data_IF_487214657411
#
_entry.id   IF_487214657411
#
_cell.length_a   1.000
_cell.length_b   1.000
_cell.length_c   1.000
_cell.angle_alpha   90.00
_cell.angle_beta   90.00
_cell.angle_gamma   90.00
#
_symmetry.space_group_name_H-M   'P 1'
#
loop_
_entity.id
_entity.type
_entity.pdbx_description
1 polymer ?
#
# COMPACT_ATOMS: atom_id res chain seq x y z
N UNK A 1 -1.17 -22.82 -17.56
CA UNK A 1 -1.25 -21.83 -17.13
C UNK A 1 0.11 -21.30 -17.05
N UNK A 2 0.35 -19.87 -17.66
CA UNK A 2 1.69 -18.96 -17.53
C UNK A 2 1.62 -18.06 -16.71
N UNK A 3 2.41 -18.13 -15.70
CA UNK A 3 1.80 -16.00 -15.20
C UNK A 3 3.19 -15.42 -14.81
N UNK A 4 3.83 -14.19 -14.54
CA UNK A 4 4.68 -13.26 -15.05
C UNK A 4 4.07 -12.76 -13.27
N UNK A 5 5.71 -12.86 -12.09
CA UNK A 5 5.78 -12.15 -11.21
C UNK A 5 6.88 -11.28 -11.12
N UNK A 6 6.63 -9.81 -11.48
CA UNK A 6 7.03 -8.14 -11.94
C UNK A 6 7.65 -8.06 -10.29
N UNK A 7 8.91 -7.44 -10.58
CA UNK A 7 9.59 -7.20 -9.77
C UNK A 7 10.58 -5.67 -10.44
N UNK A 8 10.77 -4.23 -9.89
CA UNK A 8 11.94 -3.76 -9.97
C UNK A 8 13.55 -4.47 -9.48
N UNK A 9 14.49 -3.95 -9.58
CA UNK A 9 15.39 -5.13 -9.24
C UNK A 9 16.18 -5.02 -7.61
N UNK A 10 15.91 -3.74 -7.12
CA UNK A 10 15.93 -3.30 -5.93
C UNK A 10 14.67 -3.90 -4.88
N UNK A 11 13.36 -3.91 -5.52
CA UNK A 11 12.21 -4.82 -4.71
C UNK A 11 12.97 -6.45 -4.97
N UNK A 12 13.39 -6.79 -6.05
CA UNK A 12 13.49 -8.27 -5.98
C UNK A 12 14.81 -8.78 -5.28
N UNK A 13 15.56 -7.79 -5.29
CA UNK A 13 17.01 -8.02 -4.57
C UNK A 13 16.80 -8.32 -2.54
N UNK A 14 15.73 -7.11 -2.02
CA UNK A 14 14.84 -7.25 -0.47
C UNK A 14 13.49 -8.51 -0.39
N UNK A 15 13.20 -9.16 -1.28
CA UNK A 15 12.46 -9.83 -1.20
C UNK A 15 12.64 -11.25 -1.66
N UNK A 16 13.87 -11.88 -2.43
CA UNK A 16 14.39 -13.52 -2.41
C UNK A 16 13.47 -14.53 -1.82
N UNK A 17 12.97 -14.29 -0.60
CA UNK A 17 12.64 -15.45 -0.14
C UNK A 17 11.22 -15.45 -0.23
N UNK A 18 10.28 -13.80 -0.23
CA UNK A 18 9.07 -13.92 -1.12
C UNK A 18 9.03 -14.17 -2.18
N UNK A 19 9.81 -14.22 -3.62
CA UNK A 19 9.47 -14.25 -4.51
C UNK A 19 9.70 -15.87 -5.08
N UNK A 20 10.91 -16.98 -4.41
CA UNK A 20 11.15 -18.14 -3.95
C UNK A 20 9.73 -19.11 -3.57
N UNK A 21 9.08 -18.31 -2.74
CA UNK A 21 7.60 -18.43 -1.95
C UNK A 21 6.57 -18.68 -2.93
N UNK A 22 6.80 -17.59 -3.97
CA UNK A 22 5.55 -17.53 -5.05
C UNK A 22 5.84 -18.35 -5.85
N UNK A 23 6.57 -18.71 -6.24
CA UNK A 23 7.28 -19.47 -7.29
C UNK A 23 7.07 -21.00 -6.75
N UNK A 24 7.61 -21.65 -5.74
CA UNK A 24 6.72 -22.65 -5.04
C UNK A 24 5.21 -23.19 -4.71
N UNK A 25 5.14 -22.05 -4.61
CA UNK A 25 3.79 -22.12 -4.34
C UNK A 25 2.66 -21.96 -5.75
N UNK A 26 2.96 -21.28 -6.74
CA UNK A 26 2.47 -21.17 -8.40
C UNK A 26 2.69 -22.63 -8.66
N UNK A 27 3.26 -23.49 -8.47
CA UNK A 27 4.25 -24.50 -8.84
C UNK A 27 3.51 -25.95 -8.43
N UNK A 28 2.98 -25.61 -6.69
CA UNK A 28 2.02 -26.45 -6.57
C UNK A 28 0.56 -26.74 -6.75
N UNK A 29 -0.12 -25.84 -7.72
CA UNK A 29 -1.10 -25.55 -8.56
C UNK A 29 -1.15 -25.49 -9.52
N UNK A 30 -0.26 -26.01 -10.20
CA UNK A 30 0.38 -26.67 -11.62
C UNK A 30 0.22 -25.08 -12.57
N UNK A 31 1.05 -24.02 -12.01
CA UNK A 31 1.07 -22.39 -12.56
C UNK A 31 2.86 -22.80 -12.80
N UNK A 32 3.13 -22.07 -14.26
CA UNK A 32 4.40 -21.80 -14.37
C UNK A 32 4.41 -20.40 -14.47
N UNK A 33 4.78 -19.85 -12.95
CA UNK A 33 5.29 -18.27 -12.70
C UNK A 33 6.22 -18.52 -12.83
N UNK A 34 6.61 -17.27 -13.61
CA UNK A 34 8.01 -16.55 -13.93
C UNK A 34 8.83 -15.04 -13.70
N UNK A 35 9.78 -15.25 -12.66
CA UNK A 35 10.40 -13.85 -12.33
C UNK A 35 10.25 -13.14 -13.57
N UNK A 36 10.08 -11.74 -13.17
CA UNK A 36 10.50 -10.50 -14.76
C UNK A 36 10.94 -9.74 -13.40
N UNK A 37 12.02 -8.75 -13.81
CA UNK A 37 12.84 -8.19 -12.98
C UNK A 37 12.61 -6.76 -14.40
N UNK A 38 12.30 -5.80 -14.34
CA UNK A 38 12.13 -5.00 -14.84
C UNK A 38 12.44 -3.35 -14.58
N UNK A 39 12.82 -2.53 -15.43
CA UNK A 39 13.45 -0.84 -15.28
C UNK A 39 12.27 0.04 -15.86
N UNK A 40 11.70 -0.69 -16.82
CA UNK A 40 10.64 0.24 -17.54
C UNK A 40 9.58 -0.17 -17.91
N UNK A 41 8.72 0.42 -19.02
CA UNK A 41 8.19 -0.25 -19.64
C UNK A 41 8.24 -1.37 -20.89
N UNK A 42 9.58 -0.55 -21.30
CA UNK A 42 10.56 -0.84 -22.80
C UNK A 42 10.91 -2.42 -22.53
N UNK A 43 11.17 -2.87 -21.67
CA UNK A 43 11.61 -3.96 -20.91
C UNK A 43 10.19 -5.23 -21.89
N UNK A 44 8.96 -4.66 -22.28
CA UNK A 44 8.49 -5.67 -22.49
C UNK A 44 7.95 -5.28 -24.13
N UNK A 45 8.54 -6.62 -24.97
CA UNK A 45 8.15 -6.49 -26.25
C UNK A 45 6.41 -6.60 -27.00
N UNK A 46 5.84 -7.29 -25.61
CA UNK A 46 4.18 -7.48 -26.18
C UNK A 46 4.31 -8.94 -27.16
N UNK A 47 5.42 -9.61 -27.59
CA UNK A 47 5.22 -10.23 -28.87
C UNK A 47 4.50 -12.04 -27.91
N UNK A 48 4.69 -11.82 -26.37
CA UNK A 48 4.30 -13.27 -26.02
C UNK A 48 4.19 -12.41 -24.61
N UNK A 49 2.73 -12.97 -24.36
CA UNK A 49 2.11 -12.50 -23.30
C UNK A 49 1.66 -13.49 -22.59
N UNK A 50 1.62 -13.27 -20.73
CA UNK A 50 1.58 -14.37 -19.51
C UNK A 50 -0.48 -14.38 -19.64
N UNK A 51 -0.76 -15.42 -19.37
CA UNK A 51 -2.31 -15.91 -19.15
C UNK A 51 -2.83 -14.63 -17.73
N UNK A 52 -1.58 -14.02 -16.87
CA UNK A 52 -1.79 -13.22 -15.55
C UNK A 52 -0.19 -12.38 -14.97
N UNK A 53 -0.60 -11.22 -14.74
CA UNK A 53 0.90 -10.87 -14.29
C UNK A 53 0.40 -10.19 -12.28
N UNK A 54 1.26 -10.07 -11.75
CA UNK A 54 1.44 -10.17 -10.33
C UNK A 54 2.64 -9.29 -10.20
N UNK A 55 2.13 -7.74 -9.93
CA UNK A 55 2.87 -6.71 -10.34
C UNK A 55 2.99 -6.33 -8.91
N UNK A 56 4.64 -6.47 -8.33
CA UNK A 56 4.81 -6.11 -7.14
C UNK A 56 6.02 -5.22 -6.82
N UNK A 57 5.92 -3.93 -8.04
CA UNK A 57 6.66 -2.66 -8.10
C UNK A 57 5.92 -1.66 -8.17
N UNK A 58 5.85 -0.34 -7.58
CA UNK A 58 4.94 0.64 -7.48
C UNK A 58 5.28 1.14 -9.42
N UNK A 59 4.44 0.86 -9.92
CA UNK A 59 4.86 1.12 -11.26
C UNK A 59 3.45 0.73 -11.93
N UNK A 60 2.51 1.52 -12.09
CA UNK A 60 0.95 1.59 -12.33
C UNK A 60 0.56 1.46 -13.38
N UNK A 61 1.66 2.08 -14.79
CA UNK A 61 1.48 2.03 -16.04
C UNK A 61 2.06 0.38 -16.51
N UNK A 62 2.70 -0.48 -15.79
CA UNK A 62 2.82 -1.90 -15.86
C UNK A 62 1.23 -2.40 -15.72
N UNK A 63 0.48 -2.11 -14.80
CA UNK A 63 -0.43 -2.40 -14.58
C UNK A 63 -1.22 -2.24 -15.94
N UNK A 64 -1.33 -1.32 -15.64
CA UNK A 64 -2.30 -0.56 -17.26
C UNK A 64 -1.76 -1.07 -18.98
N UNK A 65 -0.54 -1.12 -18.91
CA UNK A 65 -0.27 -2.02 -20.13
C UNK A 65 -0.57 -3.31 -20.87
N UNK A 66 -0.59 -3.97 -19.00
CA UNK A 66 -0.89 -5.20 -19.28
C UNK A 66 -2.90 -5.41 -19.53
N UNK A 67 -3.58 -4.59 -18.82
CA UNK A 67 -4.74 -4.91 -18.90
C UNK A 67 -5.59 -4.28 -19.92
N UNK A 68 -4.81 -3.25 -20.95
CA UNK A 68 -5.02 -2.63 -22.45
C UNK A 68 -4.29 -3.81 -23.58
N UNK A 69 -3.54 -4.63 -22.79
CA UNK A 69 -3.47 -5.71 -23.94
C UNK A 69 -4.37 -6.76 -23.42
N UNK A 70 -5.64 -7.19 -22.59
CA UNK A 70 -6.47 -7.71 -22.36
C UNK A 70 -5.68 -9.02 -20.59
N UNK A 71 -4.57 -8.61 -20.29
CA UNK A 71 -3.76 -9.82 -19.37
C UNK A 71 -4.29 -9.25 -18.45
N UNK A 72 -5.10 -10.22 -17.17
CA UNK A 72 -5.34 -9.90 -15.82
C UNK A 72 -4.08 -9.50 -15.28
N UNK A 73 -4.42 -8.28 -13.92
CA UNK A 73 -3.41 -8.01 -13.22
C UNK A 73 -3.75 -8.03 -12.00
N UNK A 74 -2.72 -8.43 -11.09
CA UNK A 74 -3.08 -8.62 -9.31
C UNK A 74 -2.02 -7.72 -8.71
N UNK A 75 -2.40 -6.40 -8.41
CA UNK A 75 -3.53 -6.03 -8.06
C UNK A 75 -3.50 -5.05 -9.98
N UNK A 76 -4.86 -4.57 -9.73
CA UNK A 76 -5.42 -4.05 -10.90
C UNK A 76 -5.34 -2.36 -11.46
N UNK A 77 -5.05 -1.77 -12.38
CA UNK A 77 -4.28 0.06 -12.24
C UNK A 77 -4.86 0.35 -11.23
N UNK A 78 -6.17 0.67 -11.46
CA UNK A 78 -6.69 1.65 -10.89
C UNK A 78 -6.72 1.66 -9.33
N UNK A 79 -6.41 0.18 -8.83
CA UNK A 79 -6.05 0.11 -7.66
C UNK A 79 -4.22 0.50 -7.31
N UNK A 80 -3.81 0.26 -8.07
CA UNK A 80 -2.36 0.45 -8.11
C UNK A 80 -1.85 1.94 -8.56
N UNK A 81 -2.38 2.48 -9.04
CA UNK A 81 -2.00 4.12 -9.02
C UNK A 81 -3.07 4.92 -7.93
N UNK A 82 -4.09 4.55 -7.63
CA UNK A 82 -4.79 5.08 -6.35
C UNK A 82 -4.08 5.15 -4.89
N UNK A 83 -3.57 3.72 -4.71
CA UNK A 83 -2.94 3.11 -3.42
C UNK A 83 -1.35 3.73 -2.93
N UNK A 84 -0.98 3.95 -4.51
CA UNK A 84 0.48 4.19 -4.26
C UNK A 84 0.54 5.96 -4.54
N UNK A 85 -0.53 6.97 -4.28
CA UNK A 85 -0.55 8.13 -4.12
C UNK A 85 -1.50 8.52 -3.09
N UNK A 86 -0.92 9.12 -1.99
CA UNK A 86 -1.35 9.91 -0.91
C UNK A 86 -2.38 10.63 -1.20
N UNK A 87 -2.62 11.48 -1.92
CA UNK A 87 -3.76 12.96 -2.31
C UNK A 87 -4.56 11.78 -2.94
N UNK A 88 -4.63 10.91 -3.84
CA UNK A 88 -5.75 10.51 -4.65
C UNK A 88 -6.43 9.76 -3.74
N UNK A 89 -5.75 8.62 -2.66
CA UNK A 89 -6.28 8.06 -1.91
C UNK A 89 -7.54 8.76 -1.09
N UNK A 90 -6.63 10.09 -0.42
CA UNK A 90 -7.34 11.22 0.26
C UNK A 90 -8.77 11.71 -0.50
N UNK A 91 -8.79 11.36 -1.72
CA UNK A 91 -9.67 12.12 -2.71
C UNK A 91 -10.58 10.96 -3.16
N UNK A 92 -10.01 10.15 -3.19
CA UNK A 92 -11.02 8.68 -2.71
C UNK A 92 -12.18 8.64 -1.15
N UNK A 93 -11.07 8.95 -0.23
CA UNK A 93 -12.03 8.76 1.27
C UNK A 93 -12.80 10.33 0.98
N UNK A 94 -12.51 11.42 0.52
CA UNK A 94 -13.76 11.94 0.44
C UNK A 94 -14.94 11.69 -0.47
N UNK A 95 -14.56 11.22 -1.44
CA UNK A 95 -15.67 10.69 -2.59
C UNK A 95 -16.78 9.57 -1.99
N UNK A 96 -15.84 9.01 -1.24
CA UNK A 96 -17.02 7.62 -0.55
C UNK A 96 -17.54 7.60 0.86
N UNK A 97 -17.03 9.11 1.36
CA UNK A 97 -17.28 9.87 2.64
C UNK A 97 -16.43 8.65 3.59
N UNK A 98 -15.41 7.96 3.54
CA UNK A 98 -14.60 7.69 4.56
C UNK A 98 -14.02 8.53 5.16
N UNK A 99 -13.91 8.76 6.55
CA UNK A 99 -13.21 9.22 7.83
C UNK A 99 -12.00 9.21 7.26
N UNK A 100 -11.27 10.20 6.88
CA UNK A 100 -9.76 10.62 7.09
C UNK A 100 -9.20 11.74 7.70
N UNK A 101 -7.91 12.05 8.29
CA UNK A 101 -7.49 13.19 8.33
C UNK A 101 -7.21 14.66 7.64
N UNK A 102 -7.25 15.59 8.19
CA UNK A 102 -7.94 17.15 7.00
C UNK A 102 -6.76 16.64 6.07
N UNK A 103 -6.47 16.90 5.52
CA UNK A 103 -5.16 16.98 4.51
C UNK A 103 -5.56 17.84 3.17
N UNK A 104 -4.63 18.67 2.62
CA UNK A 104 -4.11 19.48 1.52
C UNK A 104 -3.08 19.10 0.65
N UNK A 105 -3.63 19.92 -0.41
CA UNK A 105 -1.83 20.21 -1.26
C UNK A 105 -1.02 21.19 -0.42
N UNK A 106 0.29 20.82 -0.43
CA UNK A 106 1.46 21.70 0.14
C UNK A 106 1.34 23.00 -0.98
N UNK A 107 1.04 22.90 -2.15
CA UNK A 107 0.66 24.05 -3.59
C UNK A 107 0.15 25.57 -3.10
N UNK A 108 -0.86 24.70 -2.24
CA UNK A 108 -2.40 25.93 -1.71
C UNK A 108 -2.00 26.54 -0.17
N UNK A 109 -2.40 27.51 -0.05
CA UNK A 109 -2.70 28.00 0.94
C UNK A 109 -2.90 27.07 2.61
N UNK A 110 -1.53 27.48 2.76
CA UNK A 110 -2.25 26.39 4.24
C UNK A 110 -2.90 27.18 5.33
N UNK A 111 -4.11 26.29 5.77
CA UNK A 111 -5.23 26.48 6.57
C UNK A 111 -5.02 25.37 7.81
N UNK A 112 -4.28 24.66 7.96
CA UNK A 112 -3.67 23.56 8.75
C UNK A 112 -3.09 24.53 9.90
N UNK A 113 -3.45 24.02 11.40
CA UNK A 113 -2.34 24.86 12.29
C UNK A 113 -1.25 24.22 12.73
N UNK A 114 -0.34 24.13 13.65
CA UNK A 114 0.74 23.62 13.93
C UNK A 114 0.22 22.85 14.85
N UNK A 115 1.18 21.42 15.40
CA UNK A 115 1.91 20.76 14.64
C UNK A 115 0.83 20.26 13.46
N UNK A 116 1.52 19.98 12.17
CA UNK A 116 0.86 19.04 10.85
C UNK A 116 1.85 18.14 10.44
N UNK A 117 1.75 17.14 9.46
CA UNK A 117 2.46 16.06 9.20
C UNK A 117 2.72 16.92 7.35
N UNK A 118 3.84 16.69 7.22
CA UNK A 118 4.94 16.69 5.49
C UNK A 118 4.62 15.42 4.87
N UNK A 119 4.07 15.22 3.70
CA UNK A 119 3.93 13.68 3.23
C UNK A 119 4.71 13.81 1.74
N UNK A 120 5.25 13.22 1.70
CA UNK A 120 5.19 13.32 -0.37
C UNK A 120 4.23 11.95 -1.10
N UNK A 121 3.45 12.47 -2.03
CA UNK A 121 2.24 11.83 -2.80
C UNK A 121 2.73 10.36 -2.57
N UNK A 122 3.80 9.69 -2.97
CA UNK A 122 4.33 8.97 -3.54
C UNK A 122 5.65 7.89 -2.58
N UNK A 123 6.05 8.94 -1.49
CA UNK A 123 7.10 8.23 -0.85
C UNK A 123 6.30 7.16 0.34
N UNK A 124 7.49 5.81 0.26
CA UNK A 124 6.89 4.48 0.60
C UNK A 124 8.33 4.30 2.38
N UNK A 125 7.61 4.05 3.11
CA UNK A 125 8.57 3.47 4.25
C UNK A 125 8.40 4.90 5.58
N UNK A 126 7.96 5.74 5.20
CA UNK A 126 8.13 6.40 6.40
C UNK A 126 9.49 7.54 6.09
N UNK A 127 10.11 7.35 5.10
CA UNK A 127 11.15 8.39 4.73
C UNK A 127 10.82 9.87 4.28
N UNK A 128 10.08 9.98 3.98
CA UNK A 128 9.45 11.53 3.24
C UNK A 128 8.47 12.16 4.26
N UNK A 129 8.34 11.55 5.47
CA UNK A 129 7.43 12.12 6.02
C UNK A 129 7.58 12.56 7.49
N UNK A 130 7.37 14.07 7.52
CA UNK A 130 7.96 14.97 8.45
C UNK A 130 6.87 15.52 9.00
N UNK A 131 7.19 15.44 10.50
CA UNK A 131 6.74 16.76 11.61
C UNK A 131 7.26 17.96 11.35
N UNK A 132 6.29 18.74 10.98
CA UNK A 132 6.13 20.36 11.50
C UNK A 132 5.59 20.49 12.47
N UNK A 133 6.86 21.02 13.63
CA UNK A 133 6.35 21.75 14.56
C UNK A 133 5.83 23.40 14.64
N UNK A 134 6.42 23.70 14.00
CA UNK A 134 6.05 25.36 14.23
C UNK A 134 6.80 25.92 12.42
N UNK A 135 6.76 27.42 12.32
CA UNK A 135 7.10 27.93 11.24
C UNK A 135 8.43 27.56 10.72
N UNK A 136 9.27 27.68 12.04
CA UNK A 136 10.55 27.52 10.95
C UNK A 136 11.03 26.14 10.49
N UNK A 137 10.80 25.04 11.16
CA UNK A 137 10.30 23.58 10.71
C UNK A 137 9.91 23.29 9.27
N UNK A 138 9.19 24.31 8.85
CA UNK A 138 8.12 24.99 7.90
C UNK A 138 9.29 24.75 6.60
N UNK A 139 9.91 25.97 7.07
CA UNK A 139 10.80 26.66 6.07
C UNK A 139 11.62 26.23 5.67
N UNK A 140 12.76 25.51 6.61
CA UNK A 140 13.53 24.62 6.61
C UNK A 140 13.23 23.35 5.29
N UNK A 141 11.67 22.63 5.70
CA UNK A 141 11.88 21.61 4.91
C UNK A 141 11.11 22.16 3.15
N UNK A 142 10.90 23.43 3.41
CA UNK A 142 10.67 23.75 2.03
C UNK A 142 11.69 24.46 1.16
N UNK A 143 12.86 24.19 2.15
CA UNK A 143 14.03 24.49 1.59
C UNK A 143 14.98 23.64 0.41
N UNK A 144 14.44 22.34 0.75
CA UNK A 144 14.68 21.32 0.01
C UNK A 144 13.97 19.84 -0.88
N UNK A 145 12.24 20.59 -0.82
CA UNK A 145 11.14 19.81 -1.28
C UNK A 145 10.24 20.57 -2.13
N UNK A 146 9.97 19.69 -2.87
CA UNK A 146 9.31 20.38 -4.48
C UNK A 146 7.54 20.30 -3.77
N UNK A 147 7.07 21.95 -3.07
CA UNK A 147 5.85 21.88 -2.47
C UNK A 147 5.00 21.18 -3.72
N UNK A 148 4.82 20.96 -5.15
CA UNK A 148 3.75 20.11 -5.88
C UNK A 148 3.93 18.74 -5.47
N UNK A 149 4.73 17.87 -5.17
CA UNK A 149 4.81 16.51 -4.80
C UNK A 149 4.50 16.47 -3.42
N UNK A 150 4.07 17.28 -2.72
CA UNK A 150 3.88 16.93 -1.15
C UNK A 150 2.26 17.30 -0.64
N UNK A 151 1.50 16.65 0.60
CA UNK A 151 0.49 17.26 0.74
C UNK A 151 1.01 17.79 2.09
N UNK A 152 0.01 18.42 2.64
CA UNK A 152 0.17 18.69 4.79
C UNK A 152 -1.17 18.13 5.03
N UNK A 153 -0.90 17.18 6.21
CA UNK A 153 -2.09 16.69 7.07
C UNK A 153 -2.11 16.49 8.40
N UNK A 154 -2.97 17.08 8.82
CA UNK A 154 -3.58 17.58 10.27
C UNK A 154 -2.75 16.25 11.27
N UNK A 155 -2.05 16.42 12.40
CA UNK A 155 -1.44 15.18 13.27
C UNK A 155 -2.98 14.39 13.76
N UNK A 156 -2.53 13.29 13.90
CA UNK A 156 -3.68 12.70 14.60
C UNK A 156 -3.93 12.81 15.82
N UNK A 157 -4.33 12.78 16.99
CA UNK A 157 -4.58 12.84 18.26
C UNK A 157 -3.69 11.63 19.27
N UNK A 158 -2.95 10.60 18.48
CA UNK A 158 -2.41 9.72 19.00
C UNK A 158 -0.91 8.83 17.67
N UNK A 159 -0.28 9.86 17.83
CA UNK A 159 1.01 9.57 17.01
C UNK A 159 1.86 8.59 17.27
N UNK A 160 2.63 8.24 16.74
CA UNK A 160 2.82 6.50 16.60
C UNK A 160 1.99 5.22 16.93
N UNK A 161 0.76 5.42 16.55
CA UNK A 161 0.66 4.43 16.88
C UNK A 161 -0.67 4.18 15.15
N UNK A 162 -0.33 2.96 15.13
CA UNK A 162 -0.95 2.57 14.01
C UNK A 162 -1.80 1.25 13.73
N UNK A 163 -2.83 0.65 12.24
CA UNK A 163 -2.93 -0.57 12.65
C UNK A 163 -2.85 -0.88 11.20
N UNK A 164 -2.66 -1.93 10.32
CA UNK A 164 -2.40 -2.73 9.69
C UNK A 164 -3.41 -3.25 9.15
N UNK A 165 -4.49 -3.37 8.56
CA UNK A 165 -5.26 -4.48 8.03
C UNK A 165 -4.88 -5.24 6.67
N UNK A 166 -4.09 -6.32 6.42
CA UNK A 166 -4.06 -7.22 4.95
C UNK A 166 -5.85 -7.50 4.75
N UNK A 167 -5.92 -7.38 3.66
CA UNK A 167 -6.85 -7.52 3.00
C UNK A 167 -6.91 -8.27 1.65
N UNK A 168 -7.52 -8.76 0.97
CA UNK A 168 -7.41 -10.40 -0.05
C UNK A 168 -8.97 -10.39 -0.10
N UNK A 169 -9.25 -9.42 -2.34
CA UNK A 169 -10.05 -9.93 -3.12
C UNK A 169 -11.54 -9.57 -1.90
N UNK A 170 -11.08 -7.97 -0.99
CA UNK A 170 -12.04 -7.78 -0.10
C UNK A 170 -12.47 -8.05 0.98
N UNK A 171 -11.94 -9.33 1.79
CA UNK A 171 -12.17 -9.74 2.92
C UNK A 171 -10.85 -9.97 4.03
N UNK A 172 -10.90 -9.55 5.22
CA UNK A 172 -9.94 -8.92 6.03
C UNK A 172 -9.42 -10.27 6.39
N UNK A 173 -7.77 -10.37 6.07
CA UNK A 173 -7.52 -11.81 6.31
C UNK A 173 -6.25 -11.16 7.74
N UNK A 174 -5.82 -10.08 8.55
CA UNK A 174 -5.41 -9.85 9.49
C UNK A 174 -5.17 -8.30 10.32
N UNK A 175 -5.34 -8.11 10.93
CA UNK A 175 -5.05 -6.82 11.19
C UNK A 175 -3.78 -6.76 12.33
N UNK A 176 -2.73 -6.16 12.19
CA UNK A 176 -1.41 -5.76 12.86
C UNK A 176 -1.75 -4.16 13.29
N UNK A 177 -1.54 -4.01 14.70
CA UNK A 177 -1.34 -2.99 15.44
C UNK A 177 -0.14 -2.81 15.61
N UNK A 178 0.24 -1.38 15.25
CA UNK A 178 2.07 -0.89 15.36
C UNK A 178 1.93 0.23 16.10
N UNK A 179 3.07 -0.13 17.11
CA UNK A 179 3.50 1.30 17.61
C UNK A 179 4.97 1.18 17.86
N UNK A 180 5.29 3.31 18.25
CA UNK A 180 6.19 3.23 18.18
C UNK A 180 6.60 4.23 19.85
N UNK A 181 7.32 4.50 20.62
CA UNK A 181 7.62 5.02 21.64
C UNK A 181 8.14 6.75 21.30
N UNK A 182 9.08 6.42 20.58
CA UNK A 182 10.26 7.07 20.56
C UNK A 182 9.79 8.14 19.14
N UNK A 183 9.22 7.48 17.86
CA UNK A 183 8.78 8.27 16.66
C UNK A 183 7.16 8.29 16.97
N UNK A 184 7.06 9.60 15.90
CA UNK A 184 5.26 9.79 15.52
C UNK A 184 5.13 8.55 14.64
N UNK A 185 5.60 8.52 13.61
CA UNK A 185 5.36 7.35 13.10
C UNK A 185 5.57 5.83 13.53
N UNK A 186 4.97 4.93 13.46
CA UNK A 186 4.75 3.57 13.68
C UNK A 186 5.35 2.70 12.79
N UNK A 187 6.05 3.00 11.74
CA UNK A 187 6.21 1.65 10.66
C UNK A 187 7.11 0.71 11.37
N UNK A 188 6.97 -0.09 11.40
CA UNK A 188 7.62 -1.68 11.86
C UNK A 188 9.01 -1.77 11.52
N UNK A 189 9.24 -1.38 10.57
CA UNK A 189 11.09 -1.07 9.89
C UNK A 189 11.90 0.11 10.91
N UNK A 190 11.20 0.69 11.16
CA UNK A 190 11.59 1.86 12.36
C UNK A 190 12.42 1.32 13.80
N UNK A 191 11.90 0.24 13.84
CA UNK A 191 11.79 -0.21 15.11
C UNK A 191 10.70 -0.30 16.20
N UNK A 192 9.27 -0.20 15.43
CA UNK A 192 8.29 -0.03 16.40
C UNK A 192 8.07 -1.80 16.52
N UNK A 193 7.11 -1.74 17.88
CA UNK A 193 6.40 -3.11 18.22
C UNK A 193 5.46 -3.05 17.23
N UNK A 194 4.73 -4.65 17.16
CA UNK A 194 3.65 -4.99 16.51
C UNK A 194 3.02 -6.28 17.37
N UNK A 195 1.62 -6.03 17.03
CA UNK A 195 0.69 -7.52 17.13
C UNK A 195 0.01 -7.41 16.71
N UNK A 196 -0.74 -9.27 16.72
CA UNK A 196 -2.36 -9.35 16.01
C UNK A 196 -3.03 -8.42 16.96
N UNK A 197 -4.09 -8.37 16.43
CA UNK A 197 -5.36 -7.17 16.69
C UNK A 197 -6.80 -7.60 15.86
N UNK A 198 -7.80 -7.60 16.78
CA UNK A 198 -8.79 -7.39 16.21
C UNK A 198 -9.46 -6.69 14.76
N UNK A 199 -10.20 -6.60 13.92
CA UNK A 199 -10.40 -5.59 13.07
C UNK A 199 -12.13 -5.05 13.55
N UNK A 200 -11.81 -3.34 13.81
CA UNK A 200 -13.61 -3.30 14.14
C UNK A 200 -14.56 -3.52 13.17
N UNK A 201 -15.75 -3.73 13.40
CA UNK A 201 -16.91 -3.47 12.28
C UNK A 201 -16.70 -2.08 11.54
N UNK A 202 -16.35 -0.95 12.17
CA UNK A 202 -15.82 0.07 10.95
C UNK A 202 -14.88 0.03 9.92
N UNK A 203 -14.43 -0.39 10.58
CA UNK A 203 -12.93 -0.84 9.53
C UNK A 203 -12.90 -1.79 8.49
N UNK A 204 -13.99 -2.78 8.88
CA UNK A 204 -14.39 -3.86 7.88
C UNK A 204 -14.78 -3.09 6.57
N UNK A 205 -16.44 -2.15 7.24
CA UNK A 205 -17.20 -1.40 6.35
C UNK A 205 -16.39 -0.23 5.37
N UNK A 206 -15.82 0.10 6.48
CA UNK A 206 -14.47 1.06 5.58
C UNK A 206 -14.22 0.36 4.33
N UNK A 207 -13.60 -1.03 4.63
CA UNK A 207 -12.42 -1.97 3.49
C UNK A 207 -13.73 -2.50 2.37
N UNK A 208 -14.87 -2.74 2.30
CA UNK A 208 -15.87 -3.09 1.83
C UNK A 208 -16.16 -1.66 0.79
N UNK A 209 -16.78 -0.56 1.27
CA UNK A 209 -16.69 0.59 0.52
C UNK A 209 -15.09 1.04 -0.49
N UNK A 210 -14.37 0.40 0.42
CA UNK A 210 -12.84 0.85 -0.70
C UNK A 210 -12.97 -0.23 -1.77
N UNK A 211 -13.03 -1.88 -1.68
CA UNK A 211 -13.12 -2.54 -2.52
C UNK A 211 -14.19 -2.90 -3.66
N UNK A 212 -15.14 -2.18 -3.30
CA UNK A 212 -16.75 -1.73 -4.02
C UNK A 212 -16.10 -0.77 -4.94
N UNK A 213 -15.21 0.17 -5.11
CA UNK A 213 -14.82 1.28 -6.00
C UNK A 213 -13.45 0.30 -6.59
N UNK A 214 -12.67 0.04 -5.65
CA UNK A 214 -11.49 -0.49 -6.61
C UNK A 214 -11.07 -1.84 -7.35
N UNK A 215 -11.90 -2.70 -6.59
CA UNK A 215 -11.78 -4.47 -6.39
C UNK A 215 -10.22 -4.82 -6.62
N UNK A 216 -9.86 -4.43 -5.42
CA UNK A 216 -8.17 -4.88 -5.24
C UNK A 216 -8.25 -6.22 -4.85
N UNK A 217 -6.88 -6.33 -4.71
CA UNK A 217 -6.50 -8.12 -4.95
C UNK A 217 -5.78 -8.20 -3.26
N UNK A 218 -4.55 -8.40 -3.78
CA UNK A 218 -3.87 -7.96 -2.22
C UNK A 218 -3.87 -6.87 -1.65
N UNK A 219 -4.17 -5.78 -1.11
CA UNK A 219 -3.06 -4.50 -0.14
C UNK A 219 -3.42 -4.45 1.27
N UNK A 220 -2.59 -3.66 1.43
CA UNK A 220 -2.50 -3.20 3.27
C UNK A 220 -3.23 -1.67 3.46
N UNK A 221 -4.28 -1.84 4.19
CA UNK A 221 -5.20 -1.04 4.17
C UNK A 221 -4.52 0.17 6.25
N UNK A 222 -3.84 0.62 5.91
CA UNK A 222 -3.30 1.65 7.10
C UNK A 222 -4.33 2.70 7.99
N UNK A 223 -4.57 2.27 8.97
CA UNK A 223 -5.48 3.34 10.06
C UNK A 223 -5.06 3.76 11.09
N UNK A 224 -4.92 4.91 10.95
CA UNK A 224 -4.54 5.90 12.37
C UNK A 224 -5.90 6.14 13.39
N UNK A 225 -5.24 5.98 14.78
CA UNK A 225 -6.39 6.18 15.56
C UNK A 225 -6.59 7.78 16.14
N UNK A 226 -7.40 8.44 15.58
CA UNK A 226 -7.63 9.97 16.18
C UNK A 226 -8.95 10.05 16.74
N UNK A 227 -8.91 10.22 17.76
CA UNK A 227 -10.10 11.24 19.06
C UNK A 227 -10.51 9.53 19.52
N UNK A 228 -9.84 8.73 19.07
CA UNK A 228 -10.60 7.52 19.74
C UNK A 228 -11.35 6.69 18.89
N UNK A 229 -11.34 7.03 17.51
CA UNK A 229 -11.73 6.32 15.90
C UNK A 229 -10.66 5.93 15.34
N UNK A 230 -10.59 4.76 14.89
CA UNK A 230 -9.70 4.85 13.39
C UNK A 230 -10.30 5.16 12.38
N UNK A 231 -9.40 5.76 11.44
CA UNK A 231 -9.57 6.85 10.34
C UNK A 231 -8.69 6.17 9.21
N UNK A 232 -9.00 6.27 8.02
CA UNK A 232 -7.93 5.53 7.34
C UNK A 232 -7.20 6.39 7.19
N UNK A 233 -5.72 6.17 6.72
CA UNK A 233 -4.25 6.91 6.54
C UNK A 233 -4.10 6.96 5.08
N UNK A 234 -3.80 5.45 4.72
CA UNK A 234 -3.35 4.66 3.09
C UNK A 234 -3.87 3.34 2.83
N UNK A 235 -3.49 3.32 1.97
CA UNK A 235 -3.48 1.84 1.33
C UNK A 235 -2.34 1.78 0.50
N UNK A 236 -1.48 0.58 1.03
CA UNK A 236 -0.44 -0.23 0.10
C UNK A 236 -0.80 -1.23 -1.16
N UNK A 237 -0.57 -0.58 -1.81
CA UNK A 237 -0.53 -2.21 -3.00
C UNK A 237 0.13 -2.91 -3.01
N UNK A 238 1.72 -3.22 -3.00
CA UNK A 238 2.94 -3.80 -2.60
C UNK A 238 3.09 -3.90 -1.36
N UNK A 239 2.14 -4.22 -0.64
CA UNK A 239 1.83 -4.34 0.56
C UNK A 239 2.94 -5.26 1.18
N UNK A 240 4.07 -4.85 2.38
CA UNK A 240 5.11 -5.89 2.81
C UNK A 240 4.66 -6.82 4.08
N UNK A 241 4.34 -8.23 3.85
CA UNK A 241 3.72 -8.88 4.22
C UNK A 241 4.62 -9.72 5.96
N UNK A 242 5.82 -9.31 6.04
CA UNK A 242 6.90 -9.91 6.89
C UNK A 242 6.19 -9.92 8.46
N UNK A 243 5.33 -8.67 8.54
CA UNK A 243 4.65 -8.85 9.86
C UNK A 243 3.21 -9.97 10.07
N UNK A 244 3.01 -10.83 9.29
CA UNK A 244 1.87 -11.96 9.52
C UNK A 244 2.88 -13.11 9.30
N UNK A 245 3.94 -13.58 8.42
CA UNK A 245 4.80 -14.46 9.03
C UNK A 245 5.95 -14.63 10.18
N UNK A 246 5.62 -13.56 10.62
CA UNK A 246 6.37 -13.29 12.06
C UNK A 246 5.34 -13.03 13.31
N UNK A 247 4.44 -12.90 13.27
CA UNK A 247 3.26 -13.04 14.35
C UNK A 247 1.67 -14.00 13.97
N UNK A 248 2.15 -14.34 12.82
CA UNK A 248 0.73 -15.60 12.52
C UNK A 248 1.16 -16.62 12.19
N UNK A 249 0.61 -17.68 11.36
CA UNK A 249 1.03 -18.98 10.74
C UNK A 249 0.10 -19.19 9.36
N UNK A 250 -0.42 -17.67 8.93
CA UNK A 250 -1.22 -17.09 7.75
C UNK A 250 0.01 -17.48 6.36
N UNK A 251 0.12 -18.10 6.00
CA UNK A 251 0.80 -18.33 4.19
C UNK A 251 -0.41 -17.51 3.66
N UNK A 252 0.53 -16.22 3.61
CA UNK A 252 -0.65 -15.20 2.57
C UNK A 252 -0.20 -15.14 1.18
N UNK A 253 0.78 -16.00 0.47
CA UNK A 253 1.28 -16.53 -0.69
C UNK A 253 0.23 -17.42 -0.91
N UNK A 254 0.10 -18.47 -0.19
CA UNK A 254 -0.69 -19.32 -0.79
C UNK A 254 -2.13 -19.20 -1.06
N UNK A 255 -2.66 -18.20 0.09
CA UNK A 255 -4.19 -17.45 0.28
C UNK A 255 -4.24 -16.95 -1.32
N UNK A 256 -2.98 -16.05 -1.67
CA UNK A 256 -2.99 -14.92 -2.92
C UNK A 256 -3.31 -15.99 -4.15
N UNK A 257 -2.50 -16.87 -4.32
CA UNK A 257 -2.49 -18.05 -5.67
C UNK A 257 -3.80 -18.52 -5.73
N UNK A 258 -4.32 -18.80 -4.80
CA UNK A 258 -5.31 -19.25 -4.69
C UNK A 258 -6.77 -18.25 -5.01
N UNK A 259 -6.41 -17.36 -4.49
CA UNK A 259 -7.24 -16.11 -5.08
C UNK A 259 -7.41 -15.69 -6.32
N UNK A 260 -5.99 -16.08 -6.74
CA UNK A 260 -5.52 -15.59 -8.18
C UNK A 260 -6.35 -16.59 -9.55
N UNK A 261 -6.41 -17.48 -8.97
CA UNK A 261 -6.68 -18.82 -9.74
C UNK A 261 -8.56 -18.66 -9.64
N UNK A 262 -8.93 -18.56 -8.23
CA UNK A 262 -10.53 -18.63 -8.24
C UNK A 262 -10.59 -17.19 -9.72
N UNK A 263 -10.17 -16.28 -9.75
CA UNK A 263 -10.64 -14.92 -10.23
C UNK A 263 -10.25 -15.55 -11.90
N UNK A 264 -9.43 -15.87 -12.72
CA UNK A 264 -9.03 -16.68 -13.69
C UNK A 264 -9.65 -18.19 -14.18
N UNK A 265 -10.89 -18.50 -13.14
CA UNK A 265 -11.64 -19.69 -13.62
C UNK A 265 -12.98 -19.27 -13.75
#
# INVERSE_FOLDING_TARGET
MTGWLIYDEQGAARNEWFISSFLQTAKRYGVDLFLKIVSSLADFDGACLPDFVIVRTIAPEINRFFEEKGVPTFNNYATSKIANNKWLTYMLCQELQIPAMKTQLLSSPLSLNFPFVLKSFDGHGGTEVFLVRDRQVLDEKLSFIDKNNYLAQKLCSTPGKDMRVYVLGGEVVCGVLRSSATDFRSNFSLGGEAQVCAVSPQQKEIIQKLFLKLHFDLVGVDFILHNGEWVLNEIEDVVGTRMLYRYTDIDIVDLYIRHILLCLS
#
